data_IF_613331557789
#
_entry.id   IF_613331557789
#
_cell.length_a   1.000
_cell.length_b   1.000
_cell.length_c   1.000
_cell.angle_alpha   90.00
_cell.angle_beta   90.00
_cell.angle_gamma   90.00
#
_symmetry.space_group_name_H-M   'P 1'
#
loop_
_entity.id
_entity.type
_entity.pdbx_description
1 polymer ?
#
# COMPACT_ATOMS: atom_id res chain seq x y z
N UNK A 1 -10.72 -1.74 -2.67
CA UNK A 1 -10.16 -2.78 -3.21
C UNK A 1 -11.14 -2.77 -4.77
N UNK A 2 -11.91 -3.89 -4.77
CA UNK A 2 -12.64 -4.39 -6.06
C UNK A 2 -13.05 -2.88 -6.75
N UNK A 3 -13.47 -1.93 -6.03
CA UNK A 3 -14.02 -0.29 -6.96
C UNK A 3 -13.20 0.39 -6.73
N UNK A 4 -12.35 0.27 -6.16
CA UNK A 4 -10.79 1.15 -6.40
C UNK A 4 -9.52 0.55 -7.39
N UNK A 5 -9.45 -0.40 -7.44
CA UNK A 5 -8.77 -0.87 -8.27
C UNK A 5 -9.06 -2.02 -9.77
N UNK A 6 -10.37 -2.40 -9.44
CA UNK A 6 -11.14 -3.38 -10.57
C UNK A 6 -10.55 -4.25 -10.01
N UNK A 7 -9.69 -4.54 -9.30
CA UNK A 7 -9.18 -6.21 -9.04
C UNK A 7 -9.55 -7.06 -7.83
N UNK A 8 -10.05 -8.27 -8.22
CA UNK A 8 -10.81 -8.92 -7.28
C UNK A 8 -9.77 -9.96 -6.54
N UNK A 9 -10.17 -9.66 -4.89
CA UNK A 9 -8.90 -10.22 -4.34
C UNK A 9 -9.85 -11.86 -3.51
N UNK A 10 -10.75 -11.79 -4.04
CA UNK A 10 -11.87 -13.00 -3.02
C UNK A 10 -11.24 -14.43 -3.38
N UNK A 11 -10.37 -14.52 -4.04
CA UNK A 11 -9.37 -16.40 -4.11
C UNK A 11 -7.85 -15.64 -3.47
N UNK A 12 -7.58 -14.64 -3.12
CA UNK A 12 -6.19 -14.23 -3.06
C UNK A 12 -6.27 -13.82 -1.25
N UNK A 13 -7.52 -13.37 -0.72
CA UNK A 13 -6.62 -12.54 0.28
C UNK A 13 -6.83 -13.81 1.33
N UNK A 14 -5.83 -13.74 2.33
CA UNK A 14 -5.96 -14.60 3.88
C UNK A 14 -6.39 -13.65 4.88
N UNK A 15 -7.33 -14.31 5.83
CA UNK A 15 -7.69 -13.73 6.68
C UNK A 15 -6.34 -12.93 7.89
N UNK A 16 -5.56 -14.28 7.72
CA UNK A 16 -4.46 -14.38 9.06
C UNK A 16 -3.41 -13.32 8.80
N UNK A 17 -3.63 -13.02 7.79
CA UNK A 17 -1.94 -12.35 6.52
C UNK A 17 -2.83 -10.80 6.97
N UNK A 18 -2.08 -9.79 7.58
CA UNK A 18 -2.44 -8.60 8.06
C UNK A 18 -1.89 -7.70 8.93
N UNK A 19 -1.96 -6.24 8.51
CA UNK A 19 -1.00 -5.18 9.86
C UNK A 19 -2.42 -4.30 10.17
N UNK A 20 -1.71 -4.47 11.13
CA UNK A 20 -3.08 -2.96 11.84
C UNK A 20 -2.27 -2.39 12.53
N UNK A 21 -2.91 -0.75 12.87
CA UNK A 21 -2.59 0.53 13.36
C UNK A 21 -3.96 0.86 13.92
N UNK A 22 -3.82 1.64 14.99
CA UNK A 22 -4.69 2.47 15.88
C UNK A 22 -4.12 3.99 15.04
N UNK A 23 -4.95 4.81 13.84
CA UNK A 23 -4.61 6.13 14.01
C UNK A 23 -5.95 7.02 14.77
N UNK A 24 -5.43 7.76 15.36
CA UNK A 24 -6.62 8.66 15.69
C UNK A 24 -8.17 7.94 16.25
N UNK A 25 -7.54 7.06 17.01
CA UNK A 25 -8.84 6.23 18.05
C UNK A 25 -9.83 5.15 17.01
N UNK A 26 -9.24 5.18 16.00
CA UNK A 26 -9.60 4.43 14.66
C UNK A 26 -8.78 2.94 14.34
N UNK A 27 -8.90 2.10 14.51
CA UNK A 27 -8.39 0.58 14.12
C UNK A 27 -8.23 0.49 12.40
N UNK A 28 -7.20 0.37 12.20
CA UNK A 28 -7.16 0.56 10.44
C UNK A 28 -6.41 -0.56 10.07
N UNK A 29 -6.55 -1.97 9.36
CA UNK A 29 -6.15 -2.93 9.34
C UNK A 29 -6.13 -2.92 7.79
N UNK A 30 -5.03 -3.58 7.21
CA UNK A 30 -4.69 -3.82 6.18
C UNK A 30 -4.25 -5.31 5.74
N UNK A 31 -5.33 -5.92 5.13
CA UNK A 31 -4.62 -7.30 4.66
C UNK A 31 -3.68 -7.47 3.12
N UNK A 32 -2.80 -8.46 3.35
CA UNK A 32 -1.59 -8.93 2.35
C UNK A 32 -1.67 -9.42 1.42
N UNK A 33 -1.75 -8.89 0.40
CA UNK A 33 -2.25 -10.04 -0.71
C UNK A 33 -0.73 -10.40 -1.03
N UNK A 34 -0.14 -11.01 -1.56
CA UNK A 34 1.03 -11.27 -2.25
C UNK A 34 0.79 -11.89 -3.52
N UNK A 35 1.83 -11.70 -4.48
CA UNK A 35 1.77 -12.42 -5.73
C UNK A 35 0.99 -11.84 -6.63
N UNK A 36 0.99 -10.74 -6.39
CA UNK A 36 -0.29 -10.11 -7.39
C UNK A 36 1.16 -9.41 -9.03
N UNK A 37 0.30 -10.12 -10.13
CA UNK A 37 1.25 -9.72 -11.56
C UNK A 37 1.53 -8.27 -11.11
N UNK A 38 2.59 -8.05 -11.75
CA UNK A 38 2.69 -6.49 -11.93
C UNK A 38 2.50 -6.03 -13.47
N UNK A 39 1.98 -7.35 -14.02
CA UNK A 39 1.20 -6.70 -15.25
C UNK A 39 -0.05 -6.44 -15.10
N UNK A 40 -0.54 -7.11 -14.45
CA UNK A 40 -2.07 -6.90 -13.70
C UNK A 40 -2.73 -4.99 -13.92
N UNK A 41 -3.67 -5.23 -14.98
CA UNK A 41 -4.58 -3.64 -15.32
C UNK A 41 -4.95 -3.49 -14.15
N UNK A 42 -4.66 -1.96 -13.26
CA UNK A 42 -6.05 -2.01 -12.72
C UNK A 42 -6.49 -0.55 -12.86
N UNK A 43 -7.91 -0.38 -13.06
CA UNK A 43 -8.60 0.31 -12.95
C UNK A 43 -9.73 0.46 -12.40
N UNK A 44 -10.42 1.92 -12.14
CA UNK A 44 -11.42 1.97 -10.65
C UNK A 44 -12.56 1.64 -11.31
N UNK A 45 -13.19 1.44 -10.71
CA UNK A 45 -14.14 1.38 -11.26
C UNK A 45 -15.79 2.62 -11.28
N UNK A 46 -15.18 3.43 -10.31
CA UNK A 46 -15.84 4.65 -10.17
C UNK A 46 -14.76 5.57 -11.10
N UNK A 47 -15.40 6.85 -11.68
CA UNK A 47 -15.28 8.08 -12.85
C UNK A 47 -14.37 8.92 -11.34
N UNK A 48 -13.17 9.69 -11.93
CA UNK A 48 -12.50 10.48 -11.59
C UNK A 48 -12.18 10.48 -9.88
N UNK A 49 -12.30 9.24 -9.56
CA UNK A 49 -11.63 9.21 -8.04
C UNK A 49 -10.52 8.75 -7.77
N UNK A 50 -9.77 7.98 -8.99
CA UNK A 50 -8.45 7.43 -8.70
C UNK A 50 -7.82 8.12 -10.02
N UNK A 51 -6.80 8.89 -10.20
CA UNK A 51 -6.07 9.45 -10.76
C UNK A 51 -4.96 8.72 -11.26
N UNK A 52 -4.21 7.59 -10.20
CA UNK A 52 -3.24 6.37 -11.02
C UNK A 52 -2.98 5.32 -9.75
N UNK A 53 -2.45 4.28 -10.71
CA UNK A 53 -2.26 2.79 -9.82
C UNK A 53 -1.21 2.54 -10.03
N UNK A 54 -0.07 2.78 -9.12
CA UNK A 54 1.41 2.34 -9.75
C UNK A 54 1.60 1.73 -8.35
N UNK A 55 2.77 0.77 -9.14
CA UNK A 55 3.35 -0.03 -8.24
C UNK A 55 4.82 0.94 -7.54
N UNK A 56 4.89 0.48 -6.23
CA UNK A 56 6.00 1.07 -5.24
C UNK A 56 6.85 -0.13 -4.59
N UNK A 57 8.55 -0.15 -4.73
CA UNK A 57 8.90 -0.87 -3.81
C UNK A 57 8.82 -0.47 -2.45
N UNK A 58 8.66 -1.38 -1.75
CA UNK A 58 8.64 -1.16 -0.13
C UNK A 58 9.84 -1.10 0.31
N UNK A 59 10.88 -1.41 -0.07
CA UNK A 59 12.39 -1.03 0.15
C UNK A 59 12.33 0.86 0.28
N UNK A 60 11.98 1.28 -0.55
CA UNK A 60 11.85 2.55 -1.13
C UNK A 60 10.99 3.48 -0.31
N UNK A 61 9.68 2.91 0.65
CA UNK A 61 8.51 3.63 1.05
C UNK A 61 9.62 4.07 2.51
N UNK A 62 8.87 5.86 2.47
CA UNK A 62 9.79 6.23 3.75
C UNK A 62 9.61 5.70 5.26
N UNK A 63 9.96 5.51 5.70
CA UNK A 63 10.54 5.20 7.19
C UNK A 63 9.60 6.14 8.38
N UNK A 64 9.58 7.69 8.17
CA UNK A 64 9.20 8.77 8.45
C UNK A 64 9.34 10.27 7.53
N UNK A 65 8.30 11.28 7.98
CA UNK A 65 8.17 12.25 7.42
C UNK A 65 9.25 13.03 6.69
N UNK A 66 10.35 12.82 7.24
CA UNK A 66 11.79 13.34 6.92
C UNK A 66 12.50 12.77 6.13
N UNK A 67 11.93 11.16 5.81
CA UNK A 67 13.15 10.18 4.90
C UNK A 67 13.17 10.59 3.70
N UNK A 68 13.36 11.22 3.00
CA UNK A 68 14.23 11.66 1.80
C UNK A 68 13.91 10.10 0.64
N UNK A 69 14.24 9.30 0.68
CA UNK A 69 14.30 8.01 0.30
C UNK A 69 13.43 7.66 -1.14
N UNK A 70 11.97 8.16 -1.04
CA UNK A 70 11.18 8.24 -1.74
C UNK A 70 11.65 9.37 -3.03
N UNK A 71 12.08 10.30 -2.86
CA UNK A 71 11.91 11.12 -3.57
C UNK A 71 13.13 10.96 -4.30
N UNK A 72 14.42 10.24 -4.05
CA UNK A 72 15.52 10.39 -4.60
C UNK A 72 15.34 8.96 -5.77
N UNK A 73 14.37 8.06 -5.07
CA UNK A 73 14.15 6.90 -6.39
C UNK A 73 13.05 6.49 -6.77
N UNK A 74 12.17 7.37 -6.29
CA UNK A 74 11.37 6.93 -6.99
C UNK A 74 10.28 8.51 -7.79
N UNK A 75 11.11 9.62 -7.44
CA UNK A 75 10.45 10.99 -7.71
C UNK A 75 9.15 11.56 -6.92
N UNK A 76 8.89 11.05 -5.66
CA UNK A 76 7.81 11.09 -4.99
C UNK A 76 8.20 11.48 -3.51
N UNK A 77 7.67 12.44 -3.00
CA UNK A 77 7.59 13.59 -1.66
C UNK A 77 7.12 12.30 -0.94
N UNK A 78 8.00 12.44 0.22
CA UNK A 78 7.30 11.24 1.49
C UNK A 78 5.78 12.47 2.05
N UNK A 79 5.50 13.12 1.72
CA UNK A 79 4.29 13.92 2.33
C UNK A 79 2.99 13.38 1.44
N UNK A 80 3.68 12.34 -0.22
CA UNK A 80 2.16 12.34 -0.82
C UNK A 80 2.03 10.73 -0.17
N UNK A 81 2.40 10.18 1.03
CA UNK A 81 2.54 8.71 1.29
C UNK A 81 1.47 9.14 2.19
N UNK A 82 0.11 9.51 2.74
CA UNK A 82 -1.02 9.39 3.48
C UNK A 82 -1.60 7.93 4.14
N UNK A 83 -1.43 8.18 5.25
CA UNK A 83 -1.77 6.24 6.08
C UNK A 83 -0.97 5.63 5.80
N UNK A 84 0.16 5.86 4.91
CA UNK A 84 1.22 4.36 4.32
C UNK A 84 1.97 4.04 6.38
N UNK A 85 2.61 5.46 6.70
CA UNK A 85 4.29 5.35 7.72
C UNK A 85 3.60 4.53 8.80
N UNK A 86 2.37 4.13 9.13
CA UNK A 86 2.28 3.31 9.98
C UNK A 86 2.55 1.72 10.43
N UNK A 87 2.21 1.74 8.78
CA UNK A 87 2.47 0.36 8.58
C UNK A 87 3.69 -0.52 7.83
N UNK A 88 4.44 0.61 7.47
CA UNK A 88 5.90 0.70 6.81
C UNK A 88 6.77 -0.21 7.07
N UNK A 89 6.98 -0.30 8.82
CA UNK A 89 7.89 -1.07 9.59
C UNK A 89 7.30 -2.47 9.56
N UNK A 90 6.29 -2.52 9.96
CA UNK A 90 5.50 -3.93 10.27
C UNK A 90 5.35 -4.67 8.61
N UNK A 91 4.84 -4.07 7.24
CA UNK A 91 4.90 -4.40 5.97
C UNK A 91 6.60 -4.99 5.98
N UNK A 92 7.61 -3.98 6.11
CA UNK A 92 8.98 -4.32 5.97
C UNK A 92 9.21 -5.99 6.22
N UNK A 93 8.98 -6.01 8.07
CA UNK A 93 9.21 -7.05 8.54
C UNK A 93 8.42 -8.50 7.66
N UNK A 94 6.99 -8.23 7.82
CA UNK A 94 6.35 -9.33 6.87
C UNK A 94 6.94 -9.90 5.64
N UNK A 95 7.75 -8.82 4.87
CA UNK A 95 8.40 -9.47 3.47
C UNK A 95 9.64 -10.19 3.74
N UNK A 96 10.22 -10.00 4.75
CA UNK A 96 11.87 -10.66 5.06
C UNK A 96 11.31 -11.83 5.47
N UNK A 97 10.41 -12.01 6.43
CA UNK A 97 9.87 -13.48 6.74
C UNK A 97 9.90 -14.21 5.53
#
# INVERSE_FOLDING_TARGET
>A
VLEETGFDISGYINKQEYVEATIHDQTVRLYIVPYVSRDTKFQPRTRNEIKACEWFSVADLPANRKDMTPKLKMGVSPNAFFMVLPFVKRLRRWVAE
#
